data_IF_621431166128
#
_entry.id   IF_621431166128
#
_cell.length_a   1.000
_cell.length_b   1.000
_cell.length_c   1.000
_cell.angle_alpha   90.00
_cell.angle_beta   90.00
_cell.angle_gamma   90.00
#
_symmetry.space_group_name_H-M   'P 1'
#
loop_
_entity.id
_entity.type
_entity.pdbx_description
1 polymer ?
#
# COMPACT_ATOMS: atom_id res chain seq x y z
N UNK A 1 -20.86 2.48 10.39
CA UNK A 1 -19.55 2.85 9.79
C UNK A 1 -18.59 1.90 9.30
N UNK A 2 -17.25 2.01 8.77
CA UNK A 2 -16.78 0.73 8.01
C UNK A 2 -16.15 0.09 9.71
N UNK A 3 -15.55 -0.73 9.10
CA UNK A 3 -14.43 -1.83 10.03
C UNK A 3 -13.18 -1.83 9.19
N UNK A 4 -11.80 -1.61 9.93
CA UNK A 4 -10.53 -1.85 9.36
C UNK A 4 -10.07 -3.10 9.79
N UNK A 5 -9.55 -4.34 9.16
CA UNK A 5 -9.16 -4.93 9.85
C UNK A 5 -7.51 -5.26 8.93
N UNK A 6 -6.31 -5.20 9.67
CA UNK A 6 -5.12 -5.51 9.25
C UNK A 6 -4.86 -6.72 9.46
N UNK A 7 -3.72 -7.41 8.51
CA UNK A 7 -3.54 -8.95 8.13
C UNK A 7 -1.87 -8.13 7.55
N UNK A 8 -0.90 -9.30 8.05
CA UNK A 8 0.32 -9.10 8.28
C UNK A 8 0.37 -9.98 7.11
N UNK A 9 0.97 -10.13 5.99
CA UNK A 9 1.23 -10.77 4.80
C UNK A 9 2.64 -11.21 4.42
N UNK A 10 3.46 -11.62 4.89
CA UNK A 10 4.81 -12.05 5.02
C UNK A 10 5.48 -10.51 5.28
N UNK A 11 6.81 -10.55 5.48
CA UNK A 11 7.53 -9.26 5.18
C UNK A 11 8.85 -9.80 4.72
N UNK A 12 9.40 -8.52 4.76
CA UNK A 12 11.17 -8.16 4.44
C UNK A 12 12.00 -8.06 5.32
N UNK A 13 13.26 -8.32 5.17
CA UNK A 13 14.16 -7.42 6.22
C UNK A 13 15.07 -6.60 5.44
N UNK A 14 15.56 -5.35 6.50
CA UNK A 14 16.29 -4.49 5.28
C UNK A 14 17.40 -3.74 6.74
N UNK A 15 18.49 -3.17 6.62
CA UNK A 15 18.88 -2.06 7.76
C UNK A 15 17.90 -1.02 7.73
N UNK A 16 17.77 -0.90 9.71
CA UNK A 16 17.10 0.22 9.74
C UNK A 16 17.45 1.98 9.00
N UNK A 17 18.73 1.77 8.93
CA UNK A 17 19.13 3.10 7.78
C UNK A 17 17.79 3.41 6.35
N UNK A 18 17.59 2.50 5.92
CA UNK A 18 16.89 1.97 4.73
C UNK A 18 15.59 2.74 4.96
N UNK A 19 14.86 2.45 6.29
CA UNK A 19 13.77 3.22 6.44
C UNK A 19 13.51 4.74 7.54
N UNK A 20 14.78 4.42 8.47
CA UNK A 20 14.89 5.85 8.80
C UNK A 20 16.49 6.72 8.88
N UNK A 21 16.32 7.58 8.42
CA UNK A 21 17.60 8.03 8.34
C UNK A 21 18.26 8.51 9.73
N UNK A 22 19.69 7.66 10.08
CA UNK A 22 20.28 8.01 11.38
C UNK A 22 20.64 6.60 12.37
N UNK A 23 19.22 5.69 11.98
CA UNK A 23 18.98 4.59 13.06
C UNK A 23 19.93 3.13 12.92
N UNK A 24 21.20 3.49 11.93
CA UNK A 24 22.06 2.69 12.23
C UNK A 24 21.79 1.22 10.99
N UNK A 25 22.48 0.44 11.28
CA UNK A 25 22.75 -0.39 9.95
C UNK A 25 22.27 -1.52 10.51
N UNK A 26 21.70 -2.18 11.81
CA UNK A 26 20.75 -3.19 12.89
C UNK A 26 19.74 -3.41 11.56
N UNK A 27 19.61 -5.00 11.39
CA UNK A 27 18.48 -5.57 10.60
C UNK A 27 17.23 -5.36 11.56
N UNK A 28 16.37 -4.83 10.58
CA UNK A 28 15.01 -4.67 10.95
C UNK A 28 13.84 -5.54 9.79
N UNK A 29 13.34 -5.98 10.66
CA UNK A 29 11.99 -7.09 9.86
C UNK A 29 10.61 -5.41 9.72
N UNK A 30 10.42 -5.86 8.12
CA UNK A 30 9.52 -4.84 7.43
C UNK A 30 8.22 -5.75 7.03
N UNK A 31 6.86 -5.77 7.72
CA UNK A 31 5.95 -6.97 7.87
C UNK A 31 5.66 -5.88 6.44
N UNK A 32 4.63 -7.04 5.47
CA UNK A 32 3.68 -6.19 3.97
C UNK A 32 2.20 -6.58 4.51
N UNK A 33 1.50 -5.46 5.31
CA UNK A 33 0.48 -5.07 5.79
C UNK A 33 -0.38 -4.98 4.60
N UNK A 34 -1.95 -5.82 4.43
CA UNK A 34 -2.75 -6.03 3.74
C UNK A 34 -4.36 -5.57 4.67
N UNK A 35 -5.52 -4.89 4.23
CA UNK A 35 -6.41 -4.29 5.53
C UNK A 35 -7.53 -4.85 4.50
N UNK A 36 -8.28 -5.56 5.08
CA UNK A 36 -9.26 -5.41 4.74
C UNK A 36 -10.59 -4.24 5.40
N UNK A 37 -11.11 -3.60 4.26
CA UNK A 37 -12.05 -2.70 4.99
C UNK A 37 -13.78 -3.53 4.63
N UNK A 38 -14.39 -3.59 5.81
CA UNK A 38 -15.88 -3.84 5.92
C UNK A 38 -16.97 -2.51 6.27
N UNK A 39 -17.72 -2.32 4.57
CA UNK A 39 -18.48 -1.40 4.45
C UNK A 39 -19.91 -1.91 4.44
N UNK A 40 -20.70 -0.58 4.43
CA UNK A 40 -22.03 -0.62 3.79
C UNK A 40 -22.30 -1.48 1.94
N UNK A 41 -21.26 -0.82 1.38
CA UNK A 41 -21.54 -1.03 -0.07
C UNK A 41 -20.49 -2.49 -0.19
N UNK A 42 -20.11 -3.50 0.81
CA UNK A 42 -19.55 -4.53 0.70
C UNK A 42 -17.48 -4.18 1.01
N UNK A 43 -17.02 -5.40 1.13
CA UNK A 43 -16.06 -5.87 0.94
C UNK A 43 -14.65 -5.43 0.51
N UNK A 44 -13.75 -4.65 1.04
CA UNK A 44 -13.22 -3.98 -0.17
C UNK A 44 -11.42 -4.64 0.93
N UNK A 45 -10.79 -5.14 -0.40
CA UNK A 45 -9.11 -5.06 0.25
C UNK A 45 -8.36 -4.06 -0.32
N UNK A 46 -7.22 -2.98 0.95
CA UNK A 46 -6.43 -2.67 0.49
C UNK A 46 -5.36 -3.21 0.15
N UNK A 47 -4.19 -3.44 -0.74
CA UNK A 47 -3.29 -3.85 -0.77
C UNK A 47 -3.59 -5.60 -0.70
N UNK A 48 -2.23 -6.39 -1.12
CA UNK A 48 -2.57 -7.80 -0.59
C UNK A 48 -1.58 -8.34 -0.56
N UNK A 49 -0.23 -7.71 -0.38
CA UNK A 49 0.88 -8.19 0.42
C UNK A 49 1.67 -9.16 -0.39
N UNK A 50 2.62 -10.03 0.34
CA UNK A 50 3.25 -10.77 -0.31
C UNK A 50 2.51 -12.24 -0.83
N UNK A 51 3.11 -13.32 -1.83
CA UNK A 51 2.31 -14.30 -2.40
C UNK A 51 3.66 -15.18 -2.35
N UNK A 52 3.34 -16.53 -2.53
CA UNK A 52 4.48 -17.23 -3.02
C UNK A 52 4.88 -17.28 -4.54
N UNK A 53 4.10 -16.50 -4.97
CA UNK A 53 4.56 -16.86 -6.62
C UNK A 53 5.51 -15.67 -6.55
N UNK A 54 5.95 -14.49 -5.83
CA UNK A 54 6.91 -13.40 -5.55
C UNK A 54 8.24 -14.50 -5.31
N UNK A 55 8.29 -15.79 -4.99
CA UNK A 55 9.48 -16.70 -5.00
C UNK A 55 9.59 -16.91 -6.70
N UNK A 56 8.99 -16.87 -7.59
CA UNK A 56 9.03 -17.18 -8.98
C UNK A 56 9.52 -16.30 -9.73
N UNK A 57 8.57 -15.06 -9.72
CA UNK A 57 8.66 -13.93 -10.07
C UNK A 57 10.38 -13.32 -9.91
N UNK A 58 10.63 -13.76 -8.60
CA UNK A 58 12.37 -13.53 -8.60
C UNK A 58 13.41 -14.32 -8.78
N UNK A 59 12.86 -15.55 -9.45
CA UNK A 59 13.89 -17.12 -9.92
C UNK A 59 14.61 -16.77 -10.91
N UNK A 60 14.41 -15.79 -11.88
CA UNK A 60 15.00 -15.53 -13.45
C UNK A 60 15.57 -13.98 -13.66
N UNK A 61 16.50 -14.13 -14.90
CA UNK A 61 17.03 -12.84 -15.12
C UNK A 61 17.27 -11.93 -13.96
N UNK A 62 16.89 -10.91 -14.78
CA UNK A 62 17.60 -9.49 -14.21
C UNK A 62 16.79 -9.31 -12.72
N UNK A 63 15.51 -10.19 -12.57
CA UNK A 63 14.29 -10.06 -11.54
C UNK A 63 15.05 -10.45 -9.73
N UNK A 64 16.31 -11.88 -10.65
CA UNK A 64 16.96 -12.25 -9.10
C UNK A 64 17.71 -11.37 -8.16
N UNK A 65 18.09 -10.18 -8.98
CA UNK A 65 18.77 -8.76 -8.35
C UNK A 65 17.71 -8.55 -7.18
N UNK A 66 16.55 -8.37 -7.50
CA UNK A 66 14.98 -7.83 -6.48
C UNK A 66 15.34 -8.87 -5.61
N UNK A 67 15.35 -10.07 -5.46
CA UNK A 67 15.45 -11.11 -4.31
C UNK A 67 16.63 -10.77 -3.61
N UNK A 68 17.46 -10.58 -3.78
CA UNK A 68 18.92 -10.72 -3.09
C UNK A 68 19.04 -9.42 -2.20
N UNK A 69 18.46 -8.17 -2.50
CA UNK A 69 18.88 -6.65 -2.24
C UNK A 69 17.33 -6.46 -1.21
N UNK A 70 15.91 -7.57 -1.35
CA UNK A 70 14.88 -7.58 -0.51
C UNK A 70 14.52 -9.01 -0.29
N UNK A 71 15.25 -9.82 0.78
CA UNK A 71 15.05 -11.02 1.77
C UNK A 71 13.54 -10.71 1.87
N UNK A 72 12.83 -11.82 1.50
CA UNK A 72 11.31 -12.12 1.66
C UNK A 72 11.30 -13.51 2.64
N UNK A 73 10.42 -13.15 3.25
CA UNK A 73 9.91 -14.66 4.16
C UNK A 73 8.28 -14.22 3.98
N UNK A 74 7.91 -15.69 4.16
CA UNK A 74 6.23 -15.64 3.82
C UNK A 74 6.24 -17.27 3.70
N UNK A 75 5.43 -17.79 4.56
CA UNK A 75 4.35 -18.84 4.05
C UNK A 75 3.56 -18.82 3.66
N UNK A 76 2.56 -20.09 3.24
CA UNK A 76 2.11 -20.74 2.67
C UNK A 76 0.26 -19.92 3.88
N UNK A 77 0.76 -19.94 5.09
CA UNK A 77 -0.43 -19.20 6.17
C UNK A 77 -0.28 -17.67 6.17
N UNK A 78 0.91 -16.93 5.72
CA UNK A 78 0.61 -15.69 5.95
C UNK A 78 -0.39 -15.50 4.50
N UNK A 79 -0.93 -15.94 3.63
CA UNK A 79 -1.60 -15.71 2.63
C UNK A 79 -3.00 -14.66 2.58
N UNK A 80 -2.81 -13.61 2.29
CA UNK A 80 -4.11 -13.00 2.81
C UNK A 80 -5.31 -13.67 2.48
N UNK A 81 -5.57 -14.26 1.69
CA UNK A 81 -7.06 -15.33 1.10
C UNK A 81 -7.14 -16.51 2.39
N UNK A 82 -5.77 -16.79 2.67
CA UNK A 82 -5.75 -17.75 3.64
C UNK A 82 -6.56 -17.59 4.73
N UNK A 83 -5.89 -16.08 5.46
CA UNK A 83 -6.15 -15.23 6.73
C UNK A 83 -7.55 -15.06 6.70
N UNK A 84 -8.30 -14.05 5.23
CA UNK A 84 -9.61 -13.51 4.71
C UNK A 84 -10.51 -14.94 5.41
N UNK A 85 -10.10 -16.73 4.75
CA UNK A 85 -10.73 -17.45 5.15
C UNK A 85 -10.65 -18.23 6.25
N UNK A 86 -9.99 -18.30 7.28
CA UNK A 86 -10.17 -17.93 8.57
C UNK A 86 -10.93 -17.09 9.65
N UNK A 87 -11.24 -16.27 8.83
CA UNK A 87 -12.61 -15.58 9.47
C UNK A 87 -13.67 -15.65 8.42
N UNK A 88 -14.26 -16.41 7.86
CA UNK A 88 -15.25 -16.50 7.50
C UNK A 88 -15.60 -16.14 6.03
N UNK A 89 -14.13 -15.00 5.73
CA UNK A 89 -14.38 -14.18 4.38
C UNK A 89 -13.77 -15.16 3.30
N UNK A 90 -14.74 -14.96 2.27
CA UNK A 90 -14.30 -15.60 0.74
C UNK A 90 -13.61 -15.16 0.21
N UNK A 91 -12.60 -15.00 -0.74
CA UNK A 91 -12.39 -13.98 -1.82
C UNK A 91 -13.45 -13.59 -2.81
N UNK A 92 -14.02 -14.14 -2.70
CA UNK A 92 -15.36 -14.43 -4.02
C UNK A 92 -15.95 -12.74 -3.15
N UNK A 93 -16.18 -12.41 -2.10
CA UNK A 93 -17.15 -11.60 -1.35
C UNK A 93 -16.34 -10.41 -1.58
N UNK A 94 -15.36 -10.20 -2.01
CA UNK A 94 -14.36 -9.26 -2.09
C UNK A 94 -14.73 -8.26 -3.08
N UNK A 95 -15.49 -7.69 -3.37
CA UNK A 95 -15.90 -6.59 -4.41
C UNK A 95 -14.92 -6.29 -5.21
N UNK A 96 -13.66 -5.45 -4.65
CA UNK A 96 -13.01 -4.43 -4.60
C UNK A 96 -11.56 -4.46 -3.98
N UNK A 97 -10.58 -4.46 -5.06
CA UNK A 97 -9.02 -4.38 -4.40
C UNK A 97 -8.69 -2.95 -4.61
N UNK A 98 -7.85 -2.18 -3.67
CA UNK A 98 -7.58 -0.80 -4.08
C UNK A 98 -6.28 -0.86 -3.75
N UNK A 99 -5.34 -0.96 -4.91
CA UNK A 99 -3.86 -1.23 -5.04
C UNK A 99 -3.18 0.42 -4.56
N UNK A 100 -2.65 0.52 -3.88
CA UNK A 100 -2.16 2.11 -3.18
C UNK A 100 -0.80 2.42 -4.17
N UNK A 101 -0.14 1.18 -4.60
CA UNK A 101 0.91 1.30 -5.86
C UNK A 101 1.51 0.04 -5.95
N UNK A 102 2.13 0.02 -7.08
CA UNK A 102 2.40 -1.39 -7.95
C UNK A 102 4.11 -2.14 -7.35
N UNK A 103 4.62 -1.71 -6.69
CA UNK A 103 5.76 -2.31 -5.68
C UNK A 103 4.87 -3.99 -5.27
N UNK A 104 6.45 -4.68 -5.64
CA UNK A 104 5.77 -5.93 -5.39
C UNK A 104 5.21 -6.67 -4.17
N UNK A 105 5.35 -6.38 -2.80
CA UNK A 105 4.92 -6.46 -1.68
C UNK A 105 3.65 -5.87 -1.46
N UNK A 106 2.83 -5.17 -2.40
CA UNK A 106 1.59 -4.70 -2.34
C UNK A 106 0.37 -5.61 -2.85
N UNK A 107 1.35 -6.31 -4.43
CA UNK A 107 0.86 -6.67 -5.57
C UNK A 107 0.62 -8.16 -5.76
N UNK A 108 1.28 -8.79 -4.93
CA UNK A 108 1.78 -10.24 -5.23
C UNK A 108 0.52 -11.14 -5.03
N UNK A 109 -0.28 -10.63 -4.25
CA UNK A 109 -1.38 -11.74 -3.37
C UNK A 109 -2.63 -11.22 -5.10
N UNK A 110 -2.36 -10.55 -5.95
CA UNK A 110 -3.75 -9.62 -6.48
C UNK A 110 -4.89 -10.87 -7.88
N UNK A 111 -3.24 -11.61 -7.79
CA UNK A 111 -4.18 -12.63 -8.95
C UNK A 111 -5.30 -13.43 -8.32
N UNK A 112 -5.17 -13.56 -6.43
CA UNK A 112 -6.31 -14.42 -5.63
C UNK A 112 -7.13 -13.68 -5.79
N UNK A 113 -7.57 -12.38 -6.25
CA UNK A 113 -8.73 -12.03 -6.34
C UNK A 113 -9.65 -11.63 -7.63
N UNK A 114 -9.82 -12.74 -8.51
CA UNK A 114 -10.09 -12.67 -10.11
C UNK A 114 -10.80 -12.29 -10.43
N UNK A 115 -11.81 -11.96 -9.38
CA UNK A 115 -13.65 -11.19 -10.10
C UNK A 115 -13.51 -9.85 -9.27
N UNK A 116 -12.25 -10.00 -8.58
CA UNK A 116 -12.89 -8.07 -7.60
C UNK A 116 -12.50 -6.94 -8.89
N UNK A 117 -13.29 -5.67 -8.74
CA UNK A 117 -12.80 -4.76 -9.52
C UNK A 117 -11.59 -4.11 -8.70
N UNK A 118 -10.32 -3.79 -9.69
CA UNK A 118 -9.10 -3.02 -9.03
C UNK A 118 -9.38 -2.08 -8.93
N UNK A 119 -9.29 -0.97 -8.28
CA UNK A 119 -8.97 0.01 -8.06
C UNK A 119 -7.80 0.29 -8.21
N UNK A 120 -7.05 1.27 -8.34
CA UNK A 120 -5.89 2.46 -8.68
C UNK A 120 -5.81 3.22 -9.13
N UNK A 121 -4.36 3.88 -9.09
CA UNK A 121 -3.81 5.46 -9.78
C UNK A 121 -3.95 5.09 -11.73
N UNK A 122 -4.77 5.57 -12.07
CA UNK A 122 -4.51 5.64 -14.24
C UNK A 122 -2.67 5.72 -14.13
N UNK A 123 -2.85 6.50 -13.98
CA UNK A 123 -1.04 7.71 -14.18
C UNK A 123 0.40 6.24 -13.48
N UNK A 124 -0.08 5.66 -12.35
CA UNK A 124 0.58 4.32 -11.70
C UNK A 124 0.75 3.45 -12.54
N UNK A 125 -0.93 2.72 -13.02
CA UNK A 125 -0.19 2.13 -14.01
C UNK A 125 0.02 2.17 -15.32
N UNK A 126 -0.58 2.79 -15.97
CA UNK A 126 0.04 3.23 -17.63
C UNK A 126 1.67 3.59 -17.62
N UNK A 127 2.35 3.67 -16.09
CA UNK A 127 3.57 3.66 -16.09
C UNK A 127 4.18 2.43 -15.96
N UNK A 128 3.75 1.80 -15.33
CA UNK A 128 3.81 0.12 -14.63
C UNK A 128 3.73 -0.78 -15.80
N UNK A 129 2.86 -0.89 -16.53
CA UNK A 129 2.63 -1.96 -17.48
C UNK A 129 3.68 -1.66 -18.45
N UNK A 130 4.11 -1.14 -18.52
CA UNK A 130 5.61 -0.59 -19.41
C UNK A 130 6.76 -1.19 -19.34
N UNK A 131 7.00 -1.45 -18.12
CA UNK A 131 8.04 -2.28 -17.13
C UNK A 131 8.63 -3.08 -17.56
N UNK A 132 10.04 -3.47 -17.90
CA UNK A 132 10.65 -4.72 -17.79
C UNK A 132 11.57 -4.61 -17.54
N UNK A 133 11.95 -6.06 -17.52
CA UNK A 133 13.83 -6.04 -16.95
C UNK A 133 14.31 -5.09 -15.91
N UNK A 134 15.55 -4.38 -15.69
CA UNK A 134 16.04 -3.21 -15.03
C UNK A 134 15.35 -2.58 -14.48
N UNK A 135 14.47 -1.84 -15.45
CA UNK A 135 13.57 -0.85 -15.43
C UNK A 135 12.78 -1.41 -14.22
N UNK A 136 12.33 -2.18 -14.31
CA UNK A 136 11.09 -2.91 -13.48
C UNK A 136 11.32 -3.16 -12.27
N UNK A 137 12.92 -3.70 -12.29
CA UNK A 137 13.50 -3.66 -10.58
C UNK A 137 13.93 -2.68 -10.19
N UNK A 138 14.53 -1.55 -10.61
CA UNK A 138 14.56 -0.11 -9.95
C UNK A 138 13.31 0.81 -9.62
N UNK A 139 12.27 -0.02 -10.02
CA UNK A 139 11.12 0.67 -9.43
C UNK A 139 10.42 -0.37 -8.37
N UNK A 140 11.16 -1.27 -7.95
CA UNK A 140 10.48 -2.26 -7.13
C UNK A 140 9.33 -2.95 -7.76
N UNK A 141 8.92 -3.18 -9.51
CA UNK A 141 7.88 -3.58 -10.22
C UNK A 141 8.29 -5.26 -10.63
N UNK A 142 7.90 -6.09 -10.15
CA UNK A 142 7.76 -7.65 -10.96
C UNK A 142 6.42 -7.62 -11.77
N UNK A 143 6.46 -7.49 -12.72
CA UNK A 143 5.63 -7.85 -14.14
C UNK A 143 4.46 -9.04 -13.83
N UNK A 144 5.61 -9.88 -14.00
CA UNK A 144 4.68 -11.37 -13.53
C UNK A 144 3.77 -11.43 -12.52
N UNK A 145 3.55 -10.36 -11.62
CA UNK A 145 2.96 -10.61 -9.99
C UNK A 145 1.83 -9.95 -11.12
N UNK A 146 1.61 -9.61 -12.06
CA UNK A 146 0.49 -9.32 -12.10
C UNK A 146 -0.80 -10.04 -12.88
N UNK A 147 -2.47 -9.86 -13.00
CA UNK A 147 -3.39 -10.35 -13.53
C UNK A 147 -3.23 -10.10 -15.18
N UNK A 148 -3.02 -11.14 -15.76
CA UNK A 148 -3.26 -10.97 -17.37
C UNK A 148 -4.63 -10.26 -17.77
N UNK A 149 -5.61 -10.58 -16.78
CA UNK A 149 -6.62 -9.63 -16.82
C UNK A 149 -6.66 -8.04 -15.80
N UNK A 150 -5.87 -7.53 -15.74
CA UNK A 150 -5.53 -6.19 -15.08
C UNK A 150 -6.54 -5.05 -15.86
N UNK A 151 -6.02 -4.89 -17.18
CA UNK A 151 -6.52 -4.10 -17.95
C UNK A 151 -8.30 -3.92 -17.31
N UNK A 152 -8.77 -5.51 -17.82
CA UNK A 152 -10.23 -5.85 -18.00
C UNK A 152 -10.74 -5.84 -16.33
N UNK A 153 -9.80 -6.09 -15.45
CA UNK A 153 -10.48 -5.70 -14.14
C UNK A 153 -10.13 -4.34 -13.62
N UNK A 154 -9.40 -3.70 -14.14
CA UNK A 154 -8.87 -1.97 -13.28
C UNK A 154 -10.32 -1.27 -13.51
N UNK A 155 -10.06 -0.44 -12.48
CA UNK A 155 -10.73 0.68 -12.47
C UNK A 155 -9.96 1.58 -12.12
N UNK A 156 -9.79 3.29 -12.64
CA UNK A 156 -9.43 4.17 -11.90
C UNK A 156 -9.89 4.82 -10.93
N UNK A 157 -9.20 5.40 -10.39
CA UNK A 157 -9.70 6.03 -8.61
C UNK A 157 -10.06 7.35 -9.33
N UNK A 158 -8.92 7.96 -10.33
CA UNK A 158 -9.96 9.17 -10.85
C UNK A 158 -11.11 9.42 -11.81
N UNK A 159 -11.87 7.90 -11.85
CA UNK A 159 -13.29 8.42 -12.39
C UNK A 159 -14.49 8.30 -11.03
N UNK A 160 -14.05 8.31 -10.11
CA UNK A 160 -14.95 8.27 -8.77
C UNK A 160 -15.22 9.57 -8.55
N UNK A 161 -16.23 9.84 -7.98
CA UNK A 161 -16.55 11.20 -7.69
C UNK A 161 -15.33 11.38 -6.78
N UNK A 162 -15.03 13.12 -6.96
CA UNK A 162 -14.13 13.51 -5.94
C UNK A 162 -15.23 14.70 -5.18
N UNK A 163 -14.95 14.53 -3.69
CA UNK A 163 -15.64 15.26 -2.96
C UNK A 163 -14.80 16.28 -2.11
N UNK A 164 -15.68 16.95 -1.19
CA UNK A 164 -14.86 17.80 -0.18
C UNK A 164 -14.29 16.70 0.59
N UNK A 165 -13.62 16.75 1.83
CA UNK A 165 -13.41 16.01 3.14
C UNK A 165 -13.39 16.76 4.33
N UNK A 166 -14.07 15.91 5.58
CA UNK A 166 -14.19 16.66 6.66
C UNK A 166 -13.26 17.41 7.19
N UNK A 167 -13.41 18.63 7.57
CA UNK A 167 -12.28 19.26 8.25
C UNK A 167 -11.41 18.74 8.79
N UNK A 168 -11.91 17.81 9.91
CA UNK A 168 -10.79 17.23 10.51
C UNK A 168 -9.89 16.25 9.82
N UNK A 169 -9.79 16.23 8.53
CA UNK A 169 -8.68 15.54 7.77
C UNK A 169 -7.70 16.43 7.30
N UNK A 170 -7.67 18.33 7.43
CA UNK A 170 -6.69 18.80 6.83
C UNK A 170 -5.48 17.85 7.07
N UNK A 171 -4.36 18.97 6.38
CA UNK A 171 -4.48 19.46 5.12
C UNK A 171 -5.02 18.90 3.73
N UNK A 172 -5.81 17.54 3.80
CA UNK A 172 -6.77 17.22 2.33
C UNK A 172 -7.68 17.71 2.48
N UNK A 173 -7.81 17.99 1.11
CA UNK A 173 -9.35 19.38 1.20
C UNK A 173 -10.19 18.27 0.48
N UNK A 174 -9.70 17.42 -0.38
CA UNK A 174 -10.53 16.67 -1.48
C UNK A 174 -9.98 15.00 -1.32
N UNK A 175 -11.05 14.07 -2.07
CA UNK A 175 -11.03 12.86 -1.70
C UNK A 175 -11.63 12.23 -3.27
N UNK A 176 -11.81 11.11 -3.25
CA UNK A 176 -12.79 10.53 -4.53
C UNK A 176 -13.16 9.39 -3.68
N UNK A 177 -14.65 9.41 -3.62
CA UNK A 177 -15.26 8.64 -2.64
C UNK A 177 -15.42 7.04 -3.41
N UNK A 178 -14.55 6.16 -2.73
CA UNK A 178 -14.95 5.21 -3.13
C UNK A 178 -16.65 4.28 -3.54
N UNK A 179 -16.70 4.13 -1.70
CA UNK A 179 -18.42 3.96 -1.55
C UNK A 179 -19.18 4.10 -1.91
N UNK A 180 -19.19 5.69 -2.41
CA UNK A 180 -20.33 6.33 -2.84
C UNK A 180 -21.35 7.20 -1.76
N UNK A 181 -20.74 6.55 -0.18
CA UNK A 181 -20.72 6.78 1.15
C UNK A 181 -20.44 7.53 1.90
N UNK A 182 -19.28 8.00 1.42
CA UNK A 182 -18.55 9.03 2.34
C UNK A 182 -17.82 8.01 2.87
N UNK A 183 -17.92 6.78 3.95
CA UNK A 183 -16.98 5.74 4.36
C UNK A 183 -15.86 5.78 4.31
N UNK A 184 -15.37 5.56 2.77
CA UNK A 184 -13.98 5.48 1.97
C UNK A 184 -13.64 6.89 1.24
N UNK A 185 -12.63 7.20 1.66
CA UNK A 185 -11.75 8.12 0.73
C UNK A 185 -10.46 8.15 0.24
N UNK A 186 -10.39 7.46 -1.14
CA UNK A 186 -8.97 7.47 -1.51
C UNK A 186 -8.17 9.16 -1.97
N UNK A 187 -6.77 9.57 -1.37
CA UNK A 187 -6.14 10.42 -1.49
C UNK A 187 -4.80 10.03 -2.39
N UNK A 188 -4.48 11.28 -3.05
CA UNK A 188 -2.96 10.90 -3.21
C UNK A 188 -1.82 11.48 -2.12
N UNK A 189 -0.82 10.68 -2.19
CA UNK A 189 0.19 10.36 -1.12
C UNK A 189 1.28 10.56 -2.04
N UNK A 190 1.63 11.33 -3.28
CA UNK A 190 2.75 11.24 -4.27
C UNK A 190 4.22 11.20 -2.96
N UNK A 191 5.03 10.76 -4.07
CA UNK A 191 6.54 11.00 -3.85
C UNK A 191 7.24 9.18 -3.53
N UNK A 192 6.69 8.78 -2.82
CA UNK A 192 7.10 6.52 -2.72
C UNK A 192 7.31 6.23 -3.70
N UNK A 193 5.93 6.23 -4.91
CA UNK A 193 5.56 5.19 -6.31
C UNK A 193 5.12 6.15 -7.31
N UNK A 194 5.04 6.14 -8.59
CA UNK A 194 4.26 7.00 -9.19
C UNK A 194 2.75 6.25 -9.32
N UNK A 195 1.98 7.50 -8.70
CA UNK A 195 0.23 7.20 -8.62
C UNK A 195 0.07 6.64 -7.21
N UNK A 196 1.02 6.63 -6.15
CA UNK A 196 0.56 6.48 -4.83
C UNK A 196 -0.55 6.80 -4.03
N UNK A 197 -1.25 5.99 -3.47
CA UNK A 197 -2.54 6.91 -2.67
C UNK A 197 -2.63 5.93 -1.47
N UNK A 198 -3.49 6.74 -0.90
CA UNK A 198 -3.59 6.37 0.42
C UNK A 198 -5.18 6.65 0.87
N UNK A 199 -5.84 6.09 1.42
CA UNK A 199 -7.30 5.83 1.86
C UNK A 199 -7.74 6.40 3.70
N UNK A 200 -8.78 7.70 3.31
CA UNK A 200 -9.48 7.65 4.62
C UNK A 200 -10.35 6.50 4.71
N UNK A 201 -11.17 6.07 5.99
CA UNK A 201 -11.89 5.30 6.37
C UNK A 201 -12.34 5.81 7.50
N UNK A 202 -13.40 5.86 7.58
CA UNK A 202 -14.50 6.39 8.58
C UNK A 202 -14.92 5.12 9.37
N UNK A 203 -14.19 5.03 10.81
CA UNK A 203 -14.92 3.67 11.43
C UNK A 203 -15.67 4.34 12.73
N UNK A 204 -15.97 3.47 13.37
CA UNK A 204 -17.03 3.58 14.33
C UNK A 204 -15.95 4.48 15.46
N UNK A 205 -14.67 4.37 15.93
CA UNK A 205 -13.79 4.80 16.67
C UNK A 205 -12.87 6.33 16.06
N UNK A 206 -13.48 6.75 14.77
CA UNK A 206 -13.35 8.25 13.86
C UNK A 206 -12.45 7.88 12.65
N UNK A 207 -11.85 8.74 12.25
CA UNK A 207 -11.15 8.64 10.94
C UNK A 207 -9.65 7.55 11.25
N UNK A 208 -9.72 7.01 10.17
CA UNK A 208 -8.39 5.99 9.90
C UNK A 208 -7.95 6.24 8.31
N UNK A 209 -6.73 6.60 8.64
CA UNK A 209 -5.73 7.19 7.31
C UNK A 209 -4.91 5.72 7.19
N UNK A 210 -4.94 5.02 5.99
CA UNK A 210 -3.88 3.98 5.61
C UNK A 210 -3.15 4.52 4.56
N UNK A 211 -1.93 5.09 4.97
CA UNK A 211 -0.99 5.62 4.33
C UNK A 211 -0.46 4.89 3.85
N UNK A 212 0.11 3.74 3.61
CA UNK A 212 0.55 2.91 3.02
C UNK A 212 2.34 2.98 2.92
N UNK A 213 2.85 3.36 2.10
CA UNK A 213 4.58 3.83 2.27
C UNK A 213 4.79 5.06 2.15
N UNK A 214 3.89 6.08 2.20
CA UNK A 214 4.02 7.77 2.62
C UNK A 214 4.93 7.31 3.98
N UNK A 215 4.88 7.20 4.57
CA UNK A 215 5.91 6.87 5.55
C UNK A 215 6.40 5.12 5.38
N UNK A 216 7.36 4.99 6.22
CA UNK A 216 7.65 3.09 6.57
C UNK A 216 7.70 2.85 7.94
N UNK A 217 7.73 4.21 8.61
CA UNK A 217 7.88 3.91 10.17
C UNK A 217 6.98 5.37 10.80
N UNK A 218 6.77 5.41 11.82
CA UNK A 218 6.21 6.16 12.89
C UNK A 218 6.81 7.48 13.06
N UNK A 219 7.60 7.10 13.61
CA UNK A 219 8.96 8.25 13.73
C UNK A 219 9.21 8.92 12.14
N UNK A 220 8.66 8.71 10.96
CA UNK A 220 9.18 9.41 9.65
C UNK A 220 7.94 10.33 10.04
N UNK A 221 7.00 10.02 10.10
CA UNK A 221 5.74 11.18 10.01
C UNK A 221 5.95 12.09 11.12
N UNK A 222 6.47 11.82 12.75
CA UNK A 222 6.13 12.11 13.66
C UNK A 222 7.10 12.96 14.21
N UNK A 223 8.99 12.75 13.21
CA UNK A 223 9.32 13.87 13.58
C UNK A 223 10.13 14.16 12.17
N UNK A 224 9.09 13.99 11.21
CA UNK A 224 9.65 14.68 9.94
C UNK A 224 11.12 14.09 9.57
N UNK A 225 11.49 12.77 9.89
CA UNK A 225 12.66 12.28 9.41
C UNK A 225 12.29 10.80 8.22
N UNK A 226 12.46 10.86 7.27
CA UNK A 226 12.83 10.20 5.92
C UNK A 226 13.47 9.43 6.27
N UNK A 227 13.48 8.33 5.04
CA UNK A 227 14.52 7.37 4.94
C UNK A 227 15.93 7.41 4.63
N UNK A 228 16.83 7.07 4.49
CA UNK A 228 18.48 7.41 3.48
C UNK A 228 18.20 7.98 2.44
N UNK A 229 19.57 8.81 1.96
CA UNK A 229 19.04 8.75 0.65
C UNK A 229 19.26 7.71 -0.11
N UNK A 230 19.96 6.81 -0.14
CA UNK A 230 20.00 5.24 -1.03
C UNK A 230 18.74 4.73 -1.21
N UNK A 231 18.02 5.15 -0.23
CA UNK A 231 16.18 4.56 -0.65
C UNK A 231 15.46 5.24 -1.59
N UNK A 232 16.26 6.57 -2.03
CA UNK A 232 15.40 7.13 -3.69
C UNK A 232 16.22 6.81 -4.67
N UNK A 233 16.82 5.49 -4.34
CA UNK A 233 17.47 5.32 -5.58
C UNK A 233 16.01 4.55 -6.45
N UNK A 234 15.31 3.50 -5.44
CA UNK A 234 13.86 2.90 -5.88
C UNK A 234 12.51 3.92 -5.74
N UNK A 235 12.86 4.81 -4.98
CA UNK A 235 11.48 5.69 -4.82
C UNK A 235 11.46 6.66 -6.06
N UNK A 236 10.43 7.19 -6.24
CA UNK A 236 9.53 8.12 -7.14
C UNK A 236 10.53 9.62 -7.01
N UNK A 237 10.15 10.15 -6.54
CA UNK A 237 10.72 11.90 -5.74
C UNK A 237 10.30 12.04 -4.82
N UNK A 238 12.00 12.37 -3.98
CA UNK A 238 11.97 13.41 -2.97
C UNK A 238 11.18 14.13 -2.20
N UNK A 239 11.53 15.38 -3.70
CA UNK A 239 10.32 16.29 -2.70
C UNK A 239 8.91 16.22 -2.75
N UNK A 240 8.12 15.27 -3.60
CA UNK A 240 6.47 15.17 -3.32
C UNK A 240 6.57 13.96 -2.31
N UNK A 241 7.89 13.07 -1.45
CA UNK A 241 7.93 12.34 -0.42
C UNK A 241 7.63 12.92 0.49
N UNK A 242 8.56 13.85 0.86
CA UNK A 242 8.27 14.47 2.18
C UNK A 242 7.19 15.48 2.23
N UNK A 243 6.83 16.23 0.91
CA UNK A 243 5.25 16.55 0.89
C UNK A 243 4.39 15.47 1.63
N UNK A 244 4.13 14.86 0.98
CA UNK A 244 3.19 13.75 1.49
C UNK A 244 3.58 13.10 3.05
N UNK A 245 4.86 13.66 3.80
CA UNK A 245 4.63 13.18 5.12
C UNK A 245 4.71 14.65 5.61
N UNK A 246 5.07 15.78 5.13
CA UNK A 246 4.35 16.39 5.74
C UNK A 246 3.01 16.64 5.84
N UNK A 247 2.53 16.53 5.11
CA UNK A 247 0.77 15.87 5.44
C UNK A 247 -0.02 15.49 6.35
N UNK A 248 1.06 14.45 6.57
CA UNK A 248 0.55 13.04 7.44
C UNK A 248 1.08 13.94 8.53
N UNK A 249 2.01 14.49 8.65
CA UNK A 249 2.63 14.82 9.80
C UNK A 249 1.72 16.25 10.69
N UNK A 250 1.20 16.94 9.88
CA UNK A 250 -0.15 17.95 10.36
C UNK A 250 -1.24 16.73 10.57
N UNK A 251 -1.67 16.45 10.20
CA UNK A 251 -3.02 15.52 10.95
C UNK A 251 -2.70 14.15 12.10
N UNK A 252 -1.18 13.73 11.83
CA UNK A 252 -0.69 13.51 13.13
C UNK A 252 -0.78 14.41 14.66
N UNK A 253 -0.51 15.70 14.13
CA UNK A 253 -0.21 17.12 15.35
C UNK A 253 -1.61 17.28 15.37
N UNK A 254 -2.38 17.00 15.00
CA UNK A 254 -3.93 17.63 14.93
C UNK A 254 -4.80 16.59 16.02
N UNK A 255 -4.27 15.26 15.98
CA UNK A 255 -4.50 13.30 16.92
C UNK A 255 -6.24 13.42 16.26
N UNK A 256 -6.56 13.64 15.18
CA UNK A 256 -8.49 13.25 15.13
C UNK A 256 -8.04 11.95 13.99
N UNK A 257 -6.74 11.29 13.52
CA UNK A 257 -7.25 10.33 12.60
C UNK A 257 -5.96 9.61 13.32
N UNK A 258 -6.01 8.19 12.78
CA UNK A 258 -5.30 6.62 13.15
C UNK A 258 -4.60 6.69 11.99
N UNK A 259 -3.18 6.41 11.83
CA UNK A 259 -2.59 6.55 10.82
C UNK A 259 -2.10 5.02 11.07
N UNK A 260 -1.97 4.55 9.60
CA UNK A 260 -1.61 2.85 9.76
C UNK A 260 -0.43 2.72 8.33
N UNK A 261 -0.27 2.37 8.66
CA UNK A 261 1.18 2.11 7.45
C UNK A 261 1.75 0.63 7.19
N UNK A 262 2.01 0.26 5.58
CA UNK A 262 2.16 -1.20 5.85
C UNK A 262 3.38 -1.72 6.42
N UNK A 263 4.42 -1.09 6.79
CA UNK A 263 5.37 -1.68 7.27
C UNK A 263 5.98 -1.67 8.74
N UNK A 264 4.77 -1.03 9.33
CA UNK A 264 4.35 -0.97 10.54
C UNK A 264 3.47 -2.08 11.26
N UNK A 265 3.90 -2.71 12.47
CA UNK A 265 2.60 -3.28 12.96
C UNK A 265 2.05 -1.29 14.32
N UNK A 266 0.73 -1.49 14.05
CA UNK A 266 0.50 -0.59 14.98
C UNK A 266 0.63 -0.66 16.31
N UNK A 267 0.71 0.25 17.06
CA UNK A 267 0.76 -0.02 18.85
C UNK A 267 -0.39 -0.57 19.07
N UNK A 268 -0.28 -1.65 19.85
CA UNK A 268 -1.57 -1.95 20.84
C UNK A 268 -2.52 -0.76 21.39
#
# INVERSE_FOLDING_TARGET
>A
MAKVTAFRVGHCTHPSCMVLKGSGLASRCFPSRAFLIETKAGLIVWDTGYASRFRDAVSYGVYRAYGWVTPVEFDEGDSLVKQLAARGVSRADVKAVVMSHFHADHVAGLKDFPHSTIYCCAHGWEFHKRLRGVGAVRRAFLPDLMPATMDSQMAVVQGLPEKPLPAALFPFRTGWDLTGTGEVFIVELPGHAIGHLGAFVQTDAGWTLLASDAAWATEGYRDLRGPSELSFLVQHNRKLYYHSLRKIHVLNRAGAVRIELTHEESAP
#
